data_IF_858448280518
#
_entry.id   IF_858448280518
#
_cell.length_a   1.000
_cell.length_b   1.000
_cell.length_c   1.000
_cell.angle_alpha   90.00
_cell.angle_beta   90.00
_cell.angle_gamma   90.00
#
_symmetry.space_group_name_H-M   'P 1'
#
loop_
_entity.id
_entity.type
_entity.pdbx_description
1 polymer ?
#
# COMPACT_ATOMS: atom_id res chain seq x y z
N UNK A 1 40.14 -0.91 36.00
CA UNK A 1 39.24 -2.13 35.02
C UNK A 1 38.60 -0.41 34.35
N UNK A 2 39.32 -1.07 33.16
CA UNK A 2 39.01 -0.31 31.81
C UNK A 2 37.86 -0.20 30.91
N UNK A 3 36.64 -0.08 30.75
CA UNK A 3 35.38 0.22 29.84
C UNK A 3 36.03 0.49 29.03
N UNK A 4 35.68 -0.18 28.14
CA UNK A 4 36.55 -0.04 26.41
C UNK A 4 34.98 0.05 25.70
N UNK A 5 34.62 1.64 25.31
CA UNK A 5 33.33 1.77 24.32
C UNK A 5 33.23 1.32 22.91
N UNK A 6 32.53 0.01 23.12
CA UNK A 6 32.49 -0.53 21.67
C UNK A 6 32.21 0.72 20.50
N UNK A 7 32.93 1.06 20.05
CA UNK A 7 32.86 1.98 18.54
C UNK A 7 31.45 1.84 17.68
N UNK A 8 30.25 2.69 17.75
CA UNK A 8 29.30 2.74 16.79
C UNK A 8 29.65 2.80 15.37
N UNK A 9 31.15 3.43 15.24
CA UNK A 9 31.41 3.64 13.52
C UNK A 9 31.47 1.85 13.42
N UNK A 10 31.82 1.19 13.31
CA UNK A 10 31.95 -0.41 13.07
C UNK A 10 31.15 -1.29 12.85
N UNK A 11 30.17 -0.76 13.79
CA UNK A 11 28.89 -1.58 13.52
C UNK A 11 28.09 -0.95 12.11
N UNK A 12 27.97 0.13 11.73
CA UNK A 12 27.54 0.90 10.88
C UNK A 12 28.34 0.73 9.23
N UNK A 13 29.44 0.62 9.15
CA UNK A 13 30.84 0.01 7.84
C UNK A 13 30.29 -1.15 7.56
N UNK A 14 29.71 -2.17 8.72
CA UNK A 14 29.44 -3.71 8.26
C UNK A 14 27.76 -2.99 7.32
N UNK A 15 27.24 -2.75 7.75
CA UNK A 15 25.65 -2.15 7.25
C UNK A 15 25.90 -1.98 6.24
N UNK A 16 26.84 -1.02 5.95
CA UNK A 16 26.77 -0.16 4.88
C UNK A 16 27.15 -1.23 3.14
N UNK A 17 28.68 -1.98 3.92
CA UNK A 17 29.27 -3.11 3.41
C UNK A 17 28.17 -4.22 2.51
N UNK A 18 26.86 -4.29 3.62
CA UNK A 18 26.32 -5.65 3.64
C UNK A 18 24.72 -5.41 2.21
N UNK A 19 24.78 -3.91 2.95
CA UNK A 19 23.53 -3.13 1.72
C UNK A 19 24.09 -3.23 0.39
N UNK A 20 25.19 -2.78 0.42
CA UNK A 20 25.74 -2.59 -1.14
C UNK A 20 26.11 -3.56 -1.65
N UNK A 21 26.42 -4.98 -1.08
CA UNK A 21 26.45 -6.28 -1.70
C UNK A 21 25.36 -7.00 -2.04
N UNK A 22 23.87 -6.81 -1.08
CA UNK A 22 22.60 -7.23 -1.53
C UNK A 22 22.64 -6.26 -2.73
N UNK A 23 22.20 -5.41 -2.85
CA UNK A 23 22.20 -4.34 -4.01
C UNK A 23 22.53 -4.89 -5.05
N UNK A 24 23.53 -5.62 -5.46
CA UNK A 24 24.58 -5.75 -6.46
C UNK A 24 24.08 -7.13 -6.51
N UNK A 25 23.36 -8.52 -5.61
CA UNK A 25 23.02 -9.53 -5.89
C UNK A 25 21.78 -9.36 -6.31
N UNK A 26 21.24 -8.34 -6.46
CA UNK A 26 19.75 -7.99 -6.89
C UNK A 26 19.07 -8.37 -8.10
N UNK A 27 19.68 -8.20 -9.05
CA UNK A 27 19.48 -8.34 -10.47
C UNK A 27 18.71 -8.98 -11.15
N UNK A 28 18.57 -10.73 -10.09
CA UNK A 28 17.85 -11.47 -10.68
C UNK A 28 16.75 -11.33 -10.08
N UNK A 29 15.46 -11.41 -11.24
CA UNK A 29 14.20 -11.32 -10.74
C UNK A 29 13.70 -12.36 -9.56
N UNK A 30 13.85 -13.79 -9.88
CA UNK A 30 13.20 -14.76 -9.06
C UNK A 30 14.07 -14.64 -7.39
N UNK A 31 15.19 -14.08 -7.31
CA UNK A 31 15.48 -14.06 -5.79
C UNK A 31 15.08 -12.90 -4.65
N UNK A 32 14.97 -11.73 -5.00
CA UNK A 32 14.56 -10.87 -4.37
C UNK A 32 13.80 -11.08 -3.49
N UNK A 33 12.92 -11.49 -3.19
CA UNK A 33 12.02 -11.65 -1.80
C UNK A 33 12.57 -12.56 -0.38
N UNK A 34 13.37 -13.47 -1.63
CA UNK A 34 13.43 -14.72 -0.45
C UNK A 34 15.21 -13.74 0.42
N UNK A 35 15.98 -12.71 -0.80
CA UNK A 35 17.30 -12.05 0.11
C UNK A 35 16.12 -10.93 1.23
N UNK A 36 15.12 -10.23 0.62
CA UNK A 36 14.50 -9.14 1.51
C UNK A 36 14.09 -9.87 2.95
N UNK A 37 13.27 -11.26 2.42
CA UNK A 37 12.52 -11.83 4.01
C UNK A 37 13.88 -12.08 5.02
N UNK A 38 15.62 -12.42 4.68
CA UNK A 38 16.50 -12.35 5.17
C UNK A 38 17.10 -11.39 5.96
N UNK A 39 16.81 -10.31 5.16
CA UNK A 39 17.38 -9.05 6.01
C UNK A 39 16.06 -8.49 6.75
N UNK A 40 15.15 -8.55 6.43
CA UNK A 40 13.98 -8.03 7.45
C UNK A 40 13.60 -8.98 8.67
N UNK A 41 14.49 -10.00 8.74
CA UNK A 41 14.19 -10.87 9.70
C UNK A 41 15.65 -10.28 10.61
N UNK A 42 16.71 -10.48 10.42
CA UNK A 42 17.85 -9.86 10.51
C UNK A 42 17.65 -8.53 11.48
N UNK A 43 17.04 -7.74 10.81
CA UNK A 43 16.65 -6.19 11.09
C UNK A 43 15.89 -6.57 12.38
N UNK A 44 14.55 -7.20 12.54
CA UNK A 44 13.87 -7.44 13.74
C UNK A 44 14.50 -8.09 14.61
N UNK A 45 15.47 -8.85 14.50
CA UNK A 45 16.28 -9.62 15.51
C UNK A 45 16.84 -8.51 16.25
N UNK A 46 17.76 -7.40 15.62
CA UNK A 46 18.29 -6.63 16.35
C UNK A 46 17.52 -5.62 16.93
N UNK A 47 16.10 -5.17 16.90
CA UNK A 47 15.06 -4.75 16.82
C UNK A 47 14.66 -5.08 18.71
N UNK A 48 14.76 -6.57 19.02
CA UNK A 48 14.46 -7.27 19.74
C UNK A 48 15.22 -7.64 20.87
N UNK A 49 16.54 -7.26 20.21
CA UNK A 49 17.78 -7.87 21.41
C UNK A 49 17.79 -6.96 22.85
N UNK A 50 17.30 -7.78 24.01
CA UNK A 50 18.18 -7.33 25.49
C UNK A 50 19.56 -8.52 24.94
N UNK A 51 20.06 -7.71 25.68
CA UNK A 51 21.83 -8.10 25.90
C UNK A 51 21.92 -9.36 25.92
N UNK A 52 21.88 -10.34 25.45
CA UNK A 52 22.11 -11.96 25.45
C UNK A 52 22.54 -12.51 24.29
N UNK A 53 23.79 -12.94 23.83
CA UNK A 53 23.85 -14.32 23.08
C UNK A 53 24.01 -13.55 21.31
N UNK A 54 25.58 -13.14 21.14
CA UNK A 54 25.81 -13.49 19.89
C UNK A 54 25.83 -14.61 19.42
N UNK A 55 25.55 -15.35 18.37
CA UNK A 55 25.58 -17.16 18.08
C UNK A 55 25.53 -16.15 16.80
N UNK A 56 26.70 -16.77 15.63
CA UNK A 56 26.72 -16.58 14.65
C UNK A 56 26.07 -17.72 13.99
N UNK A 57 24.64 -17.26 12.71
CA UNK A 57 24.13 -18.17 12.58
C UNK A 57 24.60 -19.32 11.33
N UNK A 58 24.12 -20.56 11.23
CA UNK A 58 24.62 -21.15 10.59
C UNK A 58 24.60 -21.39 9.24
N UNK A 59 26.24 -21.85 8.70
CA UNK A 59 26.45 -21.47 7.29
C UNK A 59 25.37 -22.37 6.18
N UNK A 60 25.17 -21.42 4.70
CA UNK A 60 24.46 -22.33 3.23
C UNK A 60 24.46 -23.27 3.25
N UNK A 61 25.15 -23.89 3.72
CA UNK A 61 25.24 -25.58 2.99
C UNK A 61 24.42 -26.40 3.87
N UNK A 62 24.09 -25.74 5.42
CA UNK A 62 23.19 -27.44 6.00
C UNK A 62 21.86 -26.63 5.71
N UNK A 63 21.37 -25.84 4.63
CA UNK A 63 20.13 -25.46 4.13
C UNK A 63 20.00 -26.38 3.01
N UNK A 64 20.49 -26.74 2.26
CA UNK A 64 20.52 -27.43 0.92
C UNK A 64 20.54 -28.60 1.08
N UNK A 65 20.69 -29.08 2.18
CA UNK A 65 20.66 -31.06 2.38
C UNK A 65 19.22 -30.99 2.98
N UNK A 66 18.52 -30.70 3.40
CA UNK A 66 16.95 -30.41 3.85
C UNK A 66 16.15 -30.85 2.91
N UNK A 67 16.28 -29.91 1.72
CA UNK A 67 15.24 -29.94 0.63
C UNK A 67 15.22 -31.28 -0.81
N UNK A 68 15.91 -32.50 -0.26
CA UNK A 68 16.50 -33.29 -1.30
C UNK A 68 16.07 -35.08 -0.97
N UNK A 69 15.26 -34.36 0.65
CA UNK A 69 15.03 -36.64 1.08
C UNK A 69 13.64 -36.62 1.37
N UNK A 70 12.27 -35.51 0.11
CA UNK A 70 11.31 -35.93 0.30
C UNK A 70 10.80 -36.28 -1.08
N UNK A 71 11.62 -36.68 -2.40
CA UNK A 71 10.69 -37.60 -3.46
C UNK A 71 11.25 -38.88 -3.62
N UNK A 72 10.65 -39.36 -3.13
CA UNK A 72 10.20 -41.06 -3.90
C UNK A 72 9.21 -41.93 -3.04
N UNK A 73 8.20 -41.91 -3.81
CA UNK A 73 8.00 -42.89 -4.21
C UNK A 73 6.11 -43.13 -4.74
N UNK A 74 5.92 -42.73 -5.98
CA UNK A 74 4.75 -43.53 -6.61
C UNK A 74 4.61 -44.99 -7.03
N UNK A 75 3.36 -45.89 -7.13
CA UNK A 75 3.36 -46.66 -8.05
C UNK A 75 1.81 -45.81 -8.87
N UNK A 76 1.79 -46.65 -10.14
CA UNK A 76 1.10 -46.60 -11.19
C UNK A 76 -0.23 -46.89 -10.93
N UNK A 77 -1.46 -46.15 -11.10
CA UNK A 77 -2.52 -47.08 -12.09
C UNK A 77 -2.84 -46.27 -13.36
N UNK A 78 -3.38 -46.91 -14.44
CA UNK A 78 -3.61 -46.56 -15.76
C UNK A 78 -5.02 -46.76 -15.93
N UNK A 79 -5.93 -45.96 -16.25
CA UNK A 79 -7.05 -46.24 -17.46
C UNK A 79 -7.96 -45.10 -16.69
N UNK A 80 -9.08 -44.36 -17.94
CA UNK A 80 -9.93 -44.27 -18.34
C UNK A 80 -10.11 -42.33 -18.37
N UNK A 81 -9.89 -42.36 -19.61
CA UNK A 81 -10.48 -41.25 -20.27
C UNK A 81 -12.11 -40.94 -19.66
N UNK A 82 -12.26 -39.57 -19.14
CA UNK A 82 -13.45 -38.74 -19.25
C UNK A 82 -13.07 -37.50 -19.08
N UNK A 83 -13.30 -36.57 -19.61
CA UNK A 83 -12.66 -34.75 -19.58
C UNK A 83 -13.70 -34.32 -17.92
N UNK A 84 -13.25 -34.58 -17.05
CA UNK A 84 -13.89 -34.25 -15.72
C UNK A 84 -13.01 -33.36 -15.38
N UNK A 85 -12.69 -31.72 -14.96
CA UNK A 85 -11.85 -31.28 -13.59
C UNK A 85 -11.88 -32.51 -12.89
N UNK A 86 -10.27 -32.90 -12.33
CA UNK A 86 -10.34 -34.14 -11.51
C UNK A 86 -10.32 -32.85 -10.20
N UNK A 87 -11.13 -32.85 -9.10
CA UNK A 87 -10.65 -31.48 -7.99
C UNK A 87 -10.35 -32.56 -6.89
N UNK A 88 -10.00 -33.79 -7.00
CA UNK A 88 -8.84 -34.47 -6.25
C UNK A 88 -7.53 -34.20 -5.63
N UNK A 89 -7.10 -32.99 -7.13
CA UNK A 89 -5.47 -32.45 -6.34
C UNK A 89 -5.54 -31.08 -5.93
N UNK A 90 -6.74 -30.60 -5.43
CA UNK A 90 -7.07 -29.83 -4.25
C UNK A 90 -6.49 -29.85 -2.91
N UNK A 91 -5.48 -31.08 -2.46
CA UNK A 91 -5.23 -30.62 -1.06
C UNK A 91 -6.07 -31.31 -0.10
N UNK A 92 -5.71 -32.24 0.45
CA UNK A 92 -6.72 -33.14 1.64
C UNK A 92 -7.78 -31.56 2.65
N UNK A 93 -8.49 -32.22 2.53
CA UNK A 93 -10.08 -31.62 3.05
C UNK A 93 -10.08 -31.10 4.44
N UNK A 94 -9.00 -31.76 5.43
CA UNK A 94 -8.71 -30.82 6.47
C UNK A 94 -7.71 -29.65 6.74
N UNK A 95 -7.54 -29.27 5.72
CA UNK A 95 -7.28 -27.92 5.69
C UNK A 95 -8.02 -26.82 5.33
N UNK A 96 -9.09 -26.44 5.88
CA UNK A 96 -10.28 -25.93 6.05
C UNK A 96 -9.64 -24.14 5.44
N UNK A 97 -8.90 -23.96 4.52
CA UNK A 97 -8.90 -22.61 4.05
C UNK A 97 -10.41 -22.51 3.55
N UNK A 98 -10.59 -21.17 4.46
CA UNK A 98 -12.01 -20.91 4.57
C UNK A 98 -12.44 -19.74 2.85
N UNK A 99 -11.89 -20.41 1.91
CA UNK A 99 -12.25 -19.47 0.68
C UNK A 99 -13.30 -18.98 0.91
N UNK A 100 -13.14 -17.64 0.00
CA UNK A 100 -14.41 -16.39 0.62
C UNK A 100 -15.39 -16.95 -0.76
N UNK A 101 -16.48 -16.65 -0.01
CA UNK A 101 -17.78 -17.58 -0.45
C UNK A 101 -18.19 -17.81 -2.29
N UNK A 102 -17.54 -16.43 -2.39
CA UNK A 102 -17.91 -15.74 -4.31
C UNK A 102 -16.73 -16.92 -5.21
N UNK A 103 -15.54 -17.45 -4.35
CA UNK A 103 -14.82 -18.21 -4.99
C UNK A 103 -15.38 -19.74 -4.90
N UNK A 104 -15.97 -20.24 -3.89
CA UNK A 104 -17.06 -21.58 -3.60
C UNK A 104 -17.99 -21.47 -4.49
N UNK A 105 -18.91 -20.51 -4.62
CA UNK A 105 -19.81 -20.53 -5.69
C UNK A 105 -18.95 -20.23 -6.79
N UNK A 106 -18.19 -19.70 -7.21
CA UNK A 106 -17.83 -19.26 -8.74
C UNK A 106 -17.20 -21.17 -9.08
N UNK A 107 -16.32 -21.97 -8.49
CA UNK A 107 -16.30 -22.91 -8.30
C UNK A 107 -16.97 -24.40 -8.70
N UNK A 108 -18.40 -23.94 -8.00
CA UNK A 108 -19.63 -24.57 -8.00
C UNK A 108 -20.07 -24.38 -9.14
N UNK A 109 -20.51 -23.22 -9.61
CA UNK A 109 -21.24 -22.86 -11.02
C UNK A 109 -20.14 -22.78 -12.26
N UNK A 110 -19.31 -23.31 -11.93
CA UNK A 110 -18.04 -23.24 -13.13
C UNK A 110 -17.19 -22.21 -13.96
N UNK A 111 -17.47 -21.43 -13.26
CA UNK A 111 -17.03 -19.38 -13.44
C UNK A 111 -15.50 -19.50 -13.20
N UNK A 112 -14.76 -19.07 -13.94
CA UNK A 112 -12.74 -18.85 -13.70
C UNK A 112 -13.37 -17.38 -13.01
N UNK A 113 -13.24 -17.08 -11.95
CA UNK A 113 -12.70 -16.04 -11.18
C UNK A 113 -11.54 -15.35 -12.05
N UNK A 114 -12.09 -14.22 -12.76
CA UNK A 114 -10.94 -13.28 -13.45
C UNK A 114 -9.53 -12.75 -12.84
N UNK A 115 -8.32 -13.05 -13.09
CA UNK A 115 -7.39 -12.53 -12.86
C UNK A 115 -7.15 -11.27 -13.13
N UNK A 116 -6.55 -10.27 -12.45
CA UNK A 116 -6.09 -8.79 -12.52
C UNK A 116 -4.68 -8.86 -12.94
N UNK A 117 -3.83 -9.17 -14.72
CA UNK A 117 -2.89 -8.24 -14.80
C UNK A 117 -2.38 -7.34 -14.40
N UNK A 118 -0.96 -7.43 -13.68
CA UNK A 118 -0.36 -6.24 -13.54
C UNK A 118 -0.37 -5.53 -14.63
N UNK A 119 0.26 -5.23 -16.11
CA UNK A 119 0.36 -4.89 -16.94
C UNK A 119 -1.29 -3.98 -18.12
N UNK A 120 -1.87 -4.50 -17.19
CA UNK A 120 -3.36 -4.11 -17.55
C UNK A 120 -4.31 -2.95 -16.85
N UNK A 121 -3.20 -2.63 -15.61
CA UNK A 121 -3.23 -1.31 -14.57
C UNK A 121 -2.94 0.09 -14.87
N UNK A 122 -4.01 0.71 -15.29
CA UNK A 122 -3.83 1.94 -15.95
C UNK A 122 -2.98 2.60 -15.12
N UNK A 123 -2.43 3.73 -14.67
CA UNK A 123 -1.39 4.18 -13.67
C UNK A 123 -0.42 6.00 -14.34
N UNK A 124 -0.79 6.94 -13.89
CA UNK A 124 -0.31 8.05 -14.10
C UNK A 124 0.18 8.79 -12.93
N UNK A 125 1.38 9.66 -13.23
CA UNK A 125 1.74 10.34 -11.76
C UNK A 125 2.01 11.39 -12.21
N UNK A 126 1.64 12.81 -12.40
CA UNK A 126 2.14 13.74 -13.02
C UNK A 126 2.38 15.20 -12.12
N UNK A 127 3.27 16.17 -12.11
CA UNK A 127 4.15 17.12 -11.78
C UNK A 127 2.97 17.84 -11.34
N UNK A 128 1.50 18.22 -11.65
CA UNK A 128 0.76 19.28 -11.84
C UNK A 128 1.14 20.99 -12.04
N UNK A 129 1.21 21.72 -10.93
CA UNK A 129 1.83 23.11 -11.22
C UNK A 129 2.90 23.31 -9.94
N UNK A 130 3.74 21.85 -9.12
CA UNK A 130 4.35 22.13 -8.42
C UNK A 130 5.83 22.20 -9.33
N UNK A 131 7.01 22.25 -8.15
CA UNK A 131 8.05 22.35 -8.88
C UNK A 131 8.76 20.61 -8.91
N UNK A 132 8.42 19.97 -7.74
CA UNK A 132 8.94 18.43 -7.76
C UNK A 132 7.58 17.79 -7.47
N UNK A 133 7.82 16.40 -7.52
CA UNK A 133 6.65 15.44 -7.97
C UNK A 133 7.02 14.60 -6.46
N UNK A 134 6.44 15.02 -5.43
CA UNK A 134 6.58 14.26 -4.06
C UNK A 134 5.45 12.64 -3.75
N UNK A 135 4.72 12.49 -4.66
CA UNK A 135 3.89 11.23 -4.58
C UNK A 135 4.69 10.59 -5.43
N UNK A 136 4.49 9.16 -4.91
CA UNK A 136 5.26 7.64 -4.99
C UNK A 136 4.20 6.76 -5.17
N UNK A 137 4.20 5.61 -6.41
CA UNK A 137 3.45 4.41 -6.24
C UNK A 137 4.23 3.29 -6.39
N UNK A 138 3.28 2.52 -6.10
CA UNK A 138 4.02 0.82 -6.23
C UNK A 138 2.87 -0.08 -6.73
N UNK A 139 3.20 -0.74 -7.90
CA UNK A 139 2.28 -2.17 -8.20
C UNK A 139 3.16 -3.41 -8.40
N UNK A 140 2.84 -4.35 -7.65
CA UNK A 140 4.10 -5.39 -7.58
C UNK A 140 3.15 -6.60 -7.19
N UNK A 141 3.41 -7.88 -7.30
CA UNK A 141 2.75 -9.36 -7.23
C UNK A 141 3.92 -9.71 -5.73
N UNK A 142 2.95 -9.70 -4.44
CA UNK A 142 4.10 -10.12 -3.42
C UNK A 142 4.70 -11.62 -3.83
N UNK A 143 3.07 -12.47 -3.72
CA UNK A 143 3.01 -13.81 -3.99
C UNK A 143 2.38 -14.56 -5.16
N UNK A 144 2.09 -15.40 -5.55
CA UNK A 144 1.27 -16.06 -6.47
C UNK A 144 0.14 -15.70 -5.85
N UNK A 145 -0.69 -15.07 -7.01
CA UNK A 145 -2.37 -14.39 -6.42
C UNK A 145 -2.26 -13.38 -5.42
N UNK A 146 -1.30 -12.93 -5.22
CA UNK A 146 -1.50 -11.78 -3.80
C UNK A 146 -0.65 -10.37 -4.57
N UNK A 147 -1.75 -9.35 -4.87
CA UNK A 147 -1.19 -8.00 -5.44
C UNK A 147 -1.23 -7.37 -4.57
N UNK A 148 -0.24 -6.20 -5.05
CA UNK A 148 0.09 -5.18 -3.86
C UNK A 148 -0.04 -3.50 -4.63
N UNK A 149 -0.70 -2.84 -4.32
CA UNK A 149 -0.99 -1.55 -4.90
C UNK A 149 -1.10 -0.54 -3.58
N UNK A 150 -0.11 0.53 -4.00
CA UNK A 150 0.17 1.37 -3.04
C UNK A 150 0.24 3.08 -3.50
N UNK A 151 -0.21 3.90 -2.59
CA UNK A 151 -0.02 5.80 -3.06
C UNK A 151 0.30 5.97 -1.80
N UNK A 152 1.67 7.08 -1.86
CA UNK A 152 2.05 7.39 -1.59
C UNK A 152 2.72 9.27 -1.78
N UNK A 153 1.55 10.03 -1.33
CA UNK A 153 1.77 11.58 -1.32
C UNK A 153 2.51 11.86 -0.08
N UNK A 154 3.25 12.32 -0.58
CA UNK A 154 5.03 13.13 -0.15
C UNK A 154 4.57 14.55 0.84
N UNK A 155 4.89 14.86 1.78
CA UNK A 155 4.77 16.38 1.98
C UNK A 155 6.07 16.88 2.53
N UNK A 156 6.78 18.08 3.01
CA UNK A 156 7.74 18.71 3.11
C UNK A 156 9.16 18.14 2.95
N UNK A 157 8.96 17.34 1.48
CA UNK A 157 10.05 17.05 0.48
C UNK A 157 9.65 15.23 0.25
N UNK A 158 9.44 14.69 -0.82
CA UNK A 158 9.90 13.10 -0.99
C UNK A 158 10.38 12.35 -0.93
N UNK A 159 11.01 12.83 0.05
CA UNK A 159 11.97 11.74 0.98
C UNK A 159 11.20 10.33 2.28
N UNK A 160 10.17 10.70 2.51
CA UNK A 160 9.14 9.90 3.57
C UNK A 160 8.48 9.11 2.24
N UNK A 161 7.74 9.43 1.21
CA UNK A 161 7.02 8.88 0.12
C UNK A 161 7.78 7.81 -0.05
N UNK A 162 8.79 8.17 -1.26
CA UNK A 162 10.04 7.64 -1.38
C UNK A 162 10.95 6.46 -0.43
N UNK A 163 11.27 6.75 0.75
CA UNK A 163 11.60 5.47 1.41
C UNK A 163 10.74 4.70 2.02
N UNK A 164 9.32 5.27 2.54
CA UNK A 164 7.78 4.38 2.39
C UNK A 164 7.60 2.94 1.40
N UNK A 165 7.76 3.79 -0.30
CA UNK A 165 7.37 2.90 -1.33
C UNK A 165 8.35 2.27 -1.82
N UNK A 166 9.94 2.44 -1.25
CA UNK A 166 10.83 1.00 -1.36
C UNK A 166 10.77 0.14 -0.13
N UNK A 167 10.45 0.41 0.94
CA UNK A 167 10.35 -0.23 2.16
C UNK A 167 9.14 -0.83 2.59
N UNK A 168 8.52 -0.40 2.51
CA UNK A 168 6.95 -1.07 2.67
C UNK A 168 6.45 -2.61 2.51
N UNK A 169 7.19 -3.09 1.22
CA UNK A 169 6.59 -4.42 0.96
C UNK A 169 7.95 -5.00 2.24
N UNK A 170 8.74 -4.70 2.52
CA UNK A 170 9.79 -5.57 3.26
C UNK A 170 9.08 -6.17 4.41
N UNK A 171 8.19 -5.52 4.60
CA UNK A 171 7.82 -5.04 5.96
C UNK A 171 6.17 -6.32 5.73
N UNK A 172 5.43 -6.28 5.10
CA UNK A 172 4.47 -6.87 4.64
C UNK A 172 4.94 -8.01 4.41
N UNK A 173 6.00 -8.41 3.33
CA UNK A 173 6.37 -10.11 3.24
C UNK A 173 6.84 -10.08 4.65
N UNK A 174 7.25 -9.99 5.42
CA UNK A 174 8.03 -10.10 6.89
C UNK A 174 6.61 -10.61 7.21
N UNK A 175 5.52 -9.73 7.50
CA UNK A 175 4.50 -10.07 8.30
C UNK A 175 3.46 -11.15 8.03
N UNK A 176 3.45 -11.01 6.70
CA UNK A 176 3.01 -12.48 5.66
C UNK A 176 3.41 -13.62 6.19
N UNK A 177 4.80 -13.94 6.87
CA UNK A 177 4.77 -14.94 7.09
C UNK A 177 4.60 -15.12 8.75
N UNK A 178 4.30 -14.44 9.17
CA UNK A 178 3.78 -14.29 10.60
C UNK A 178 2.22 -14.89 10.92
N UNK A 179 1.46 -14.50 10.08
CA UNK A 179 0.14 -14.64 10.19
C UNK A 179 -1.05 -14.39 8.27
N UNK A 180 -1.77 -14.93 8.32
CA UNK A 180 -2.53 -15.21 7.04
C UNK A 180 -3.41 -13.71 6.73
N UNK A 181 -3.57 -13.15 7.91
CA UNK A 181 -4.83 -11.91 8.52
C UNK A 181 -4.13 -10.51 8.04
N UNK A 182 -4.79 -10.14 6.85
CA UNK A 182 -3.71 -8.80 5.86
C UNK A 182 -4.12 -7.99 6.65
N UNK A 183 -5.10 -7.66 7.39
CA UNK A 183 -5.96 -6.62 8.16
C UNK A 183 -4.24 -6.38 9.22
N UNK A 184 -3.91 -7.55 9.92
CA UNK A 184 -3.08 -7.74 10.83
C UNK A 184 -1.56 -7.46 9.94
N UNK A 185 -1.28 -7.77 8.95
CA UNK A 185 -0.28 -7.59 8.81
C UNK A 185 -0.03 -6.19 8.02
N UNK A 186 -0.79 -5.36 7.30
CA UNK A 186 -0.91 -4.39 7.02
C UNK A 186 -1.06 -3.44 8.26
N UNK A 187 -1.93 -3.46 9.56
CA UNK A 187 -1.65 -3.19 10.72
C UNK A 187 -0.13 -3.16 11.14
N UNK A 188 0.42 -3.65 10.98
CA UNK A 188 1.93 -4.18 11.69
C UNK A 188 3.02 -3.93 11.10
N UNK A 189 3.03 -3.73 9.49
CA UNK A 189 3.22 -3.70 8.67
C UNK A 189 4.16 -1.70 8.48
N UNK A 190 2.96 -1.21 8.89
CA UNK A 190 2.79 0.66 8.99
C UNK A 190 2.99 0.63 10.01
N UNK A 191 2.94 0.44 11.32
CA UNK A 191 3.43 0.72 12.51
C UNK A 191 5.17 0.42 12.43
N UNK A 192 5.68 -0.62 12.05
CA UNK A 192 7.09 -0.93 11.75
C UNK A 192 7.77 -0.04 10.60
N UNK A 193 7.15 0.20 9.66
CA UNK A 193 7.56 1.42 8.53
C UNK A 193 7.87 2.60 9.36
N UNK A 194 6.66 3.06 9.95
CA UNK A 194 6.94 4.51 10.67
C UNK A 194 8.20 4.40 11.37
N UNK A 195 7.99 3.04 11.98
CA UNK A 195 9.51 3.62 13.31
C UNK A 195 10.63 3.09 12.73
N UNK A 196 10.94 2.47 11.62
CA UNK A 196 12.05 2.47 10.47
C UNK A 196 12.26 3.65 10.07
N UNK A 197 11.20 4.75 9.49
CA UNK A 197 11.73 6.27 8.97
C UNK A 197 11.63 6.92 9.96
N UNK A 198 11.11 6.94 10.84
CA UNK A 198 11.31 7.72 12.45
C UNK A 198 12.96 7.91 12.90
N UNK A 199 13.23 6.51 13.19
CA UNK A 199 15.03 6.34 13.24
C UNK A 199 15.96 6.47 12.23
N UNK A 200 15.42 6.56 11.09
CA UNK A 200 16.18 6.88 9.50
C UNK A 200 15.83 8.48 9.71
N UNK A 201 14.87 9.47 9.87
CA UNK A 201 15.06 10.56 9.85
C UNK A 201 15.79 11.28 10.87
N UNK A 202 15.96 10.38 12.43
CA UNK A 202 16.16 11.02 13.42
C UNK A 202 18.26 10.74 13.30
N UNK A 203 18.35 9.53 12.48
CA UNK A 203 19.64 9.46 12.75
C UNK A 203 20.57 10.28 11.39
N UNK A 204 20.16 10.16 10.59
CA UNK A 204 20.28 11.14 9.31
C UNK A 204 20.82 12.85 9.65
N UNK A 205 20.69 13.14 10.49
CA UNK A 205 20.40 14.78 11.13
C UNK A 205 21.52 15.80 10.42
N UNK A 206 21.70 15.77 8.78
CA UNK A 206 22.18 16.56 8.58
C UNK A 206 21.63 17.94 7.98
N UNK A 207 19.56 17.43 8.06
CA UNK A 207 18.91 18.76 7.70
C UNK A 207 17.60 18.98 8.56
N UNK A 208 17.41 19.86 9.20
CA UNK A 208 16.34 19.94 9.89
C UNK A 208 15.08 19.82 9.17
N UNK A 209 14.83 20.17 8.14
CA UNK A 209 13.89 20.24 7.49
C UNK A 209 13.58 18.59 6.92
N UNK A 210 14.39 17.82 7.19
CA UNK A 210 14.11 16.24 6.66
C UNK A 210 12.92 15.70 7.82
N UNK A 211 13.27 16.19 9.54
CA UNK A 211 12.72 15.97 10.12
C UNK A 211 10.65 16.47 9.73
N UNK A 212 10.74 17.11 9.28
CA UNK A 212 9.40 17.66 9.37
C UNK A 212 8.56 16.88 7.84
N UNK A 213 8.98 15.88 7.41
CA UNK A 213 8.99 15.12 5.76
C UNK A 213 7.75 14.40 6.65
N UNK A 214 7.02 13.68 5.82
CA UNK A 214 5.80 12.59 6.35
C UNK A 214 4.99 12.11 4.61
N UNK A 215 4.55 11.64 4.73
CA UNK A 215 4.05 11.05 3.71
C UNK A 215 2.07 9.91 4.17
N UNK A 216 1.37 10.47 3.02
CA UNK A 216 0.05 9.30 3.16
C UNK A 216 0.65 8.05 3.01
N UNK A 217 -0.25 7.13 3.36
CA UNK A 217 -0.35 5.64 2.61
C UNK A 217 -1.63 4.83 2.29
N UNK A 218 -1.77 5.11 1.62
CA UNK A 218 -3.00 4.10 0.95
C UNK A 218 -2.39 2.76 0.15
N UNK A 219 -2.91 1.71 1.05
CA UNK A 219 -2.63 0.21 0.44
C UNK A 219 -3.64 -0.64 0.27
N UNK A 220 -3.50 -1.23 -0.73
CA UNK A 220 -4.67 -2.19 -1.40
C UNK A 220 -3.74 -3.36 -1.52
N UNK A 221 -4.33 -4.94 -0.51
CA UNK A 221 -3.81 -5.73 -0.92
C UNK A 221 -5.19 -6.91 -1.57
N UNK A 222 -4.67 -7.59 -2.68
CA UNK A 222 -5.67 -7.82 -3.49
C UNK A 222 -5.40 -9.43 -3.45
N UNK A 223 -6.12 -10.70 -2.55
CA UNK A 223 -5.55 -11.83 -2.82
C UNK A 223 -6.61 -12.66 -3.38
N UNK A 224 -6.14 -13.43 -4.24
CA UNK A 224 -6.80 -14.59 -5.04
C UNK A 224 -7.95 -13.35 -6.20
N UNK A 225 -7.59 -12.35 -5.99
CA UNK A 225 -8.78 -11.56 -7.53
C UNK A 225 -10.06 -11.26 -5.92
N UNK A 226 -10.15 -11.66 -5.34
CA UNK A 226 -11.59 -11.85 -4.49
C UNK A 226 -11.56 -10.79 -3.14
N UNK A 227 -10.20 -11.17 -2.28
CA UNK A 227 -10.18 -10.44 -1.02
C UNK A 227 -9.72 -9.13 -1.01
N UNK A 228 -10.27 -8.49 -1.19
CA UNK A 228 -9.43 -6.63 -1.27
C UNK A 228 -9.40 -6.38 0.29
N UNK A 229 -8.00 -6.15 0.84
CA UNK A 229 -7.56 -5.53 2.12
C UNK A 229 -7.32 -4.20 1.79
N UNK A 230 -7.62 -2.94 2.35
CA UNK A 230 -7.46 -1.46 2.37
C UNK A 230 -6.85 -0.76 3.87
N UNK A 231 -5.21 -0.66 3.62
CA UNK A 231 -4.83 -0.10 4.71
C UNK A 231 -4.37 1.77 4.91
N UNK A 232 -4.80 2.42 5.33
CA UNK A 232 -4.92 4.06 4.90
C UNK A 232 -4.68 4.59 6.15
N UNK A 233 -3.67 5.87 6.02
CA UNK A 233 -3.59 6.98 6.55
C UNK A 233 -3.35 8.47 5.94
N UNK A 234 -3.86 9.13 6.28
CA UNK A 234 -3.80 10.59 5.41
C UNK A 234 -5.14 10.57 4.51
N UNK A 235 -5.24 11.35 3.57
CA UNK A 235 -6.08 11.76 2.61
C UNK A 235 -6.20 11.29 1.55
N UNK A 236 -5.15 10.73 0.85
CA UNK A 236 -5.07 9.84 -0.47
C UNK A 236 -6.44 8.81 -0.20
N UNK A 237 -7.05 8.46 -1.59
CA UNK A 237 -8.41 7.82 -1.30
C UNK A 237 -8.12 6.38 -2.13
N UNK A 238 -9.14 5.48 -1.78
CA UNK A 238 -8.93 4.52 -2.66
C UNK A 238 -10.74 3.99 -2.87
N UNK A 239 -11.41 3.93 -4.15
CA UNK A 239 -12.81 4.07 -4.55
C UNK A 239 -12.68 2.83 -5.18
N UNK A 240 -13.80 1.95 -4.68
CA UNK A 240 -14.32 0.83 -5.65
C UNK A 240 -15.58 1.21 -5.61
N UNK A 241 -15.90 1.05 -8.10
CA UNK A 241 -16.99 1.05 -8.48
C UNK A 241 -17.69 -0.35 -8.31
N UNK A 242 -19.11 -0.49 -7.74
CA UNK A 242 -19.82 -1.01 -7.51
C UNK A 242 -21.00 -0.60 -8.16
N UNK A 243 -21.41 -1.62 -9.39
CA UNK A 243 -23.01 -1.33 -9.52
C UNK A 243 -22.89 -0.09 -10.49
N UNK A 244 -21.66 0.71 -10.92
CA UNK A 244 -21.91 1.63 -11.80
C UNK A 244 -21.31 2.85 -10.64
N UNK A 245 -21.46 2.86 -9.24
CA UNK A 245 -21.56 3.64 -8.39
C UNK A 245 -20.38 3.45 -7.50
N UNK A 246 -19.54 4.78 -6.82
CA UNK A 246 -18.34 5.00 -5.63
C UNK A 246 -18.98 4.34 -4.35
N UNK A 247 -18.06 3.43 -4.32
CA UNK A 247 -17.89 2.84 -2.35
C UNK A 247 -16.61 3.38 -2.37
N UNK A 248 -16.25 4.25 -1.50
CA UNK A 248 -15.36 5.20 -0.75
C UNK A 248 -14.67 3.96 0.26
N UNK A 249 -13.51 3.15 -0.05
CA UNK A 249 -12.77 2.09 0.83
C UNK A 249 -11.78 3.35 2.13
N UNK A 250 -11.51 4.17 1.53
CA UNK A 250 -10.56 5.04 2.67
C UNK A 250 -11.55 6.43 3.35
N UNK A 251 -11.05 7.03 4.55
CA UNK A 251 -11.58 7.82 4.83
C UNK A 251 -10.98 8.88 5.35
N UNK A 252 -11.01 10.42 4.95
CA UNK A 252 -9.78 11.19 4.84
C UNK A 252 -9.60 11.53 6.47
N UNK A 253 -8.57 11.09 6.76
CA UNK A 253 -8.29 11.84 8.38
C UNK A 253 -7.49 13.10 8.70
N UNK A 254 -8.56 13.82 8.29
CA UNK A 254 -8.27 15.42 8.49
C UNK A 254 -8.80 15.81 10.06
N UNK A 255 -7.96 17.03 10.70
CA UNK A 255 -8.38 17.63 12.11
C UNK A 255 -10.18 18.03 11.95
N UNK A 256 -10.76 18.01 11.07
CA UNK A 256 -12.38 18.43 11.04
C UNK A 256 -13.21 16.94 11.89
N UNK A 257 -12.39 16.17 11.96
CA UNK A 257 -13.04 14.61 11.95
C UNK A 257 -13.16 14.62 13.83
N UNK A 258 -14.28 14.43 14.15
CA UNK A 258 -14.40 14.64 15.67
C UNK A 258 -13.40 13.72 16.36
N UNK A 259 -13.53 12.48 16.11
CA UNK A 259 -12.99 11.40 16.86
C UNK A 259 -11.28 11.68 16.62
N UNK A 260 -10.88 12.15 15.47
CA UNK A 260 -8.83 12.33 15.19
C UNK A 260 -8.78 13.47 15.99
N UNK A 261 -9.71 14.76 15.89
CA UNK A 261 -9.44 15.84 16.73
C UNK A 261 -9.65 15.73 18.36
N UNK A 262 -10.06 14.53 18.23
CA UNK A 262 -10.44 14.44 20.18
C UNK A 262 -9.33 13.27 20.37
N UNK A 263 -8.20 12.92 19.81
CA UNK A 263 -7.02 12.32 19.98
C UNK A 263 -6.26 13.41 20.12
N UNK A 264 -6.15 14.21 18.95
CA UNK A 264 -5.21 15.34 19.14
C UNK A 264 -4.98 16.19 20.04
N UNK A 265 -6.38 16.93 20.22
CA UNK A 265 -6.01 17.82 21.77
C UNK A 265 -6.19 16.71 22.60
N UNK A 266 -6.03 15.25 23.34
CA UNK A 266 -6.32 14.30 24.05
C UNK A 266 -4.99 14.18 24.10
N UNK A 267 -3.57 14.49 23.32
CA UNK A 267 -1.78 14.35 23.42
C UNK A 267 -1.50 15.78 23.56
N UNK A 268 -2.59 16.54 24.19
CA UNK A 268 -1.69 18.37 23.67
C UNK A 268 -1.89 18.85 22.46
N UNK A 269 -1.95 18.20 21.39
CA UNK A 269 -1.84 18.81 20.25
C UNK A 269 -3.17 20.06 20.12
N UNK A 270 -3.01 21.07 19.12
CA UNK A 270 -4.19 22.70 19.06
C UNK A 270 -4.21 22.12 17.62
N UNK A 271 -5.76 22.27 16.86
CA UNK A 271 -6.28 22.48 15.68
C UNK A 271 -6.63 24.25 15.69
N UNK A 272 -5.38 24.06 14.14
CA UNK A 272 -5.58 25.69 14.07
C UNK A 272 -5.84 26.01 12.37
N UNK A 273 -6.89 26.82 12.39
CA UNK A 273 -7.48 27.29 11.26
C UNK A 273 -6.60 27.78 10.22
N UNK A 274 -5.90 27.68 9.14
CA UNK A 274 -4.85 28.75 8.53
C UNK A 274 -6.05 29.95 7.59
N UNK A 275 -5.71 30.77 6.77
CA UNK A 275 -6.21 31.95 6.72
C UNK A 275 -7.40 31.54 5.89
N UNK A 276 -7.55 30.50 4.87
CA UNK A 276 -8.30 29.92 4.39
C UNK A 276 -9.14 28.83 4.88
N UNK A 277 -9.27 28.51 6.02
CA UNK A 277 -10.06 27.65 7.07
C UNK A 277 -9.63 26.16 6.74
N UNK A 278 -8.61 26.16 6.13
CA UNK A 278 -8.13 24.38 6.44
C UNK A 278 -7.85 24.13 8.10
N UNK A 279 -7.79 23.25 8.91
CA UNK A 279 -7.75 22.89 9.78
C UNK A 279 -6.91 22.04 9.62
N UNK A 280 -5.40 22.29 10.89
CA UNK A 280 -4.11 21.89 10.94
C UNK A 280 -3.81 21.64 12.18
N UNK A 281 -3.07 20.56 11.98
CA UNK A 281 -2.62 20.12 13.65
C UNK A 281 -1.11 21.03 13.90
N UNK A 282 -1.22 21.73 14.65
CA UNK A 282 -0.27 22.22 15.45
C UNK A 282 -0.16 23.89 14.16
N UNK A 283 -1.06 23.94 13.65
CA UNK A 283 -0.90 24.96 12.29
C UNK A 283 0.13 24.38 11.01
N UNK A 284 0.26 23.02 11.42
CA UNK A 284 1.47 22.66 10.08
C UNK A 284 1.02 21.54 9.37
N UNK A 285 0.19 20.32 10.18
CA UNK A 285 -0.43 19.50 8.87
C UNK A 285 -1.68 19.31 8.78
N UNK A 286 -2.30 19.24 7.64
CA UNK A 286 -3.73 18.90 7.30
C UNK A 286 -4.38 17.82 7.82
N UNK A 287 -3.75 16.81 7.82
CA UNK A 287 -3.78 15.46 8.25
C UNK A 287 -3.51 14.94 9.72
N UNK A 288 -4.29 14.44 9.92
CA UNK A 288 -4.21 13.84 11.54
C UNK A 288 -3.38 12.66 10.95
N UNK A 289 -3.02 11.80 10.74
CA UNK A 289 -2.81 10.61 10.05
C UNK A 289 -1.74 10.20 9.06
N UNK A 290 -0.41 10.00 9.04
CA UNK A 290 0.70 10.38 8.27
C UNK A 290 1.99 8.88 8.78
N UNK A 291 2.93 8.64 8.02
CA UNK A 291 4.21 7.91 8.07
C UNK A 291 4.98 9.07 8.02
N UNK A 292 6.08 8.99 9.05
CA UNK A 292 6.95 10.45 9.36
C UNK A 292 6.30 11.55 10.04
N UNK A 293 6.65 12.18 9.92
CA UNK A 293 6.22 13.63 10.62
C UNK A 293 6.37 13.48 12.08
N UNK A 294 7.50 13.38 12.46
CA UNK A 294 8.25 12.30 14.02
C UNK A 294 7.82 13.60 15.14
N UNK A 295 8.37 14.88 14.43
CA UNK A 295 7.43 16.01 15.56
C UNK A 295 5.81 16.09 16.07
N UNK A 296 5.50 15.43 15.68
CA UNK A 296 3.86 15.87 15.72
C UNK A 296 3.25 14.26 15.94
N UNK A 297 3.92 13.46 16.13
CA UNK A 297 3.54 11.92 16.92
C UNK A 297 3.30 11.99 18.33
N UNK A 298 4.15 13.39 18.91
CA UNK A 298 4.26 13.23 20.37
C UNK A 298 2.79 14.03 20.65
N UNK A 299 2.13 15.08 19.14
CA UNK A 299 0.55 15.63 19.64
C UNK A 299 -0.61 15.05 19.37
N UNK A 300 -0.61 13.15 18.78
CA UNK A 300 -1.14 12.24 18.92
C UNK A 300 -1.75 12.46 17.14
N UNK A 301 -0.52 12.77 16.19
CA UNK A 301 -0.26 12.48 14.92
C UNK A 301 0.04 10.85 14.67
N UNK A 302 -0.97 10.12 14.17
CA UNK A 302 -0.46 8.35 14.57
C UNK A 302 0.01 7.82 12.75
N UNK A 303 0.52 6.65 12.75
CA UNK A 303 0.92 5.92 11.82
C UNK A 303 0.01 4.47 11.80
N UNK A 304 -0.99 4.53 12.94
CA UNK A 304 -1.62 3.49 13.12
C UNK A 304 -3.12 3.43 11.68
N UNK A 305 -3.13 2.66 10.60
CA UNK A 305 -3.77 2.89 9.38
C UNK A 305 -5.41 2.39 9.92
N UNK A 306 -6.27 2.77 9.24
CA UNK A 306 -7.51 2.61 9.13
C UNK A 306 -7.39 1.19 7.95
N UNK A 307 -8.21 0.33 8.46
CA UNK A 307 -8.25 -0.83 7.84
C UNK A 307 -9.25 -0.93 6.90
N UNK A 308 -9.93 -1.66 6.34
CA UNK A 308 -11.32 -2.07 5.57
C UNK A 308 -10.80 -3.20 4.63
N UNK A 309 -12.07 -4.45 5.13
CA UNK A 309 -11.71 -5.85 4.27
C UNK A 309 -12.97 -5.80 3.41
N UNK A 310 -12.95 -6.14 2.26
CA UNK A 310 -14.25 -6.22 1.55
C UNK A 310 -14.05 -7.40 0.36
N UNK A 311 -15.02 -8.07 0.16
CA UNK A 311 -14.57 -9.24 -0.70
C UNK A 311 -15.27 -8.18 -2.76
N UNK A 312 -14.60 -8.44 -3.23
CA UNK A 312 -14.62 -8.04 -5.11
C UNK A 312 -15.44 -8.92 -5.58
N UNK A 313 -16.37 -8.50 -5.68
CA UNK A 313 -17.28 -9.18 -7.13
C UNK A 313 -17.92 -9.13 -8.24
N UNK A 314 -16.58 -9.73 -8.62
CA UNK A 314 -16.13 -9.42 -10.31
C UNK A 314 -17.75 -9.55 -11.02
N UNK A 315 -18.95 -9.90 -11.00
CA UNK A 315 -19.83 -9.28 -11.71
C UNK A 315 -20.45 -7.82 -11.32
N UNK A 316 -20.35 -7.43 -10.61
CA UNK A 316 -20.80 -6.09 -10.12
C UNK A 316 -20.04 -5.05 -10.25
N UNK A 317 -18.60 -5.19 -9.81
CA UNK A 317 -17.33 -4.41 -9.41
C UNK A 317 -16.42 -4.35 -10.76
N UNK A 318 -16.27 -2.81 -11.16
CA UNK A 318 -16.22 -2.66 -12.50
C UNK A 318 -14.23 -2.40 -12.53
N UNK A 319 -14.14 -1.51 -11.02
CA UNK A 319 -12.81 -1.25 -11.34
C UNK A 319 -12.16 -0.79 -9.90
N UNK A 320 -11.22 -0.76 -8.78
CA UNK A 320 -10.93 0.10 -7.92
C UNK A 320 -9.95 0.89 -8.71
N UNK A 321 -10.18 2.98 -8.29
CA UNK A 321 -9.11 3.82 -8.04
C UNK A 321 -8.76 4.08 -6.54
N UNK A 322 -7.38 4.17 -6.80
CA UNK A 322 -6.74 4.80 -5.97
C UNK A 322 -5.75 6.39 -6.51
N UNK A 323 -6.10 7.26 -5.76
CA UNK A 323 -5.30 8.45 -6.08
C UNK A 323 -4.97 9.46 -5.08
N UNK A 324 -3.81 10.14 -5.12
CA UNK A 324 -3.80 11.15 -3.90
C UNK A 324 -4.62 12.59 -4.42
N UNK A 325 -4.42 13.71 -3.10
CA UNK A 325 -5.61 14.40 -2.75
C UNK A 325 -5.73 15.71 -4.29
N UNK A 326 -4.46 15.43 -4.79
CA UNK A 326 -4.45 16.33 -5.86
C UNK A 326 -5.53 15.99 -7.00
N UNK A 327 -6.22 15.02 -7.04
CA UNK A 327 -7.32 14.34 -7.36
C UNK A 327 -8.43 14.39 -7.20
N UNK A 328 -8.92 13.98 -5.85
CA UNK A 328 -10.03 14.27 -5.05
C UNK A 328 -10.12 15.13 -4.70
N UNK A 329 -9.76 16.42 -4.26
CA UNK A 329 -9.70 17.75 -4.25
C UNK A 329 -10.39 18.30 -4.90
N UNK A 330 -10.02 17.82 -6.25
CA UNK A 330 -11.04 18.62 -7.63
C UNK A 330 -12.05 17.89 -7.91
N UNK A 331 -12.25 16.76 -8.15
CA UNK A 331 -13.17 15.72 -8.68
C UNK A 331 -13.81 14.85 -7.74
N UNK A 332 -15.02 14.88 -7.83
CA UNK A 332 -15.68 14.10 -6.57
C UNK A 332 -15.74 12.09 -6.88
N UNK A 333 -16.20 11.73 -6.48
CA UNK A 333 -16.40 10.38 -6.24
C UNK A 333 -17.03 10.00 -7.30
N UNK A 334 -18.13 10.42 -7.89
CA UNK A 334 -19.24 10.17 -8.75
C UNK A 334 -18.47 10.72 -9.72
N UNK A 335 -17.82 11.89 -9.80
CA UNK A 335 -17.31 12.27 -11.20
C UNK A 335 -15.99 11.67 -11.96
N UNK A 336 -15.25 11.03 -10.80
CA UNK A 336 -14.40 10.04 -10.74
C UNK A 336 -14.63 8.89 -11.94
N UNK A 337 -15.89 7.94 -11.09
CA UNK A 337 -16.12 6.87 -11.70
C UNK A 337 -17.03 7.02 -12.78
N UNK A 338 -17.48 8.18 -13.03
CA UNK A 338 -18.42 8.22 -14.31
C UNK A 338 -17.19 8.53 -15.41
N UNK A 339 -16.21 9.53 -15.52
CA UNK A 339 -15.12 9.62 -16.05
C UNK A 339 -14.18 8.50 -16.38
N UNK A 340 -14.13 7.43 -15.76
CA UNK A 340 -13.47 6.26 -15.44
C UNK A 340 -14.22 5.30 -16.28
N UNK A 341 -15.57 5.10 -16.06
CA UNK A 341 -16.61 4.38 -17.07
C UNK A 341 -16.89 4.58 -18.64
N UNK A 342 -16.47 5.65 -18.97
CA UNK A 342 -16.98 6.57 -19.69
C UNK A 342 -14.93 6.26 -21.13
N UNK A 343 -14.08 5.33 -20.32
CA UNK A 343 -13.30 5.27 -21.20
C UNK A 343 -12.90 3.69 -21.63
N UNK A 344 -12.04 3.29 -22.83
CA UNK A 344 -11.68 2.00 -22.77
C UNK A 344 -10.84 1.37 -22.37
N UNK A 345 -9.96 2.10 -21.90
CA UNK A 345 -8.38 1.39 -21.26
C UNK A 345 -8.02 1.70 -19.65
N UNK A 346 -8.44 1.30 -18.89
CA UNK A 346 -7.55 2.06 -17.42
C UNK A 346 -6.18 3.14 -17.81
N UNK A 347 -5.20 2.97 -18.79
CA UNK A 347 -4.71 3.64 -19.08
C UNK A 347 -4.83 5.37 -19.36
N UNK A 348 -6.58 5.14 -20.35
CA UNK A 348 -6.68 6.22 -21.01
C UNK A 348 -7.64 7.07 -19.52
N UNK A 349 -8.71 5.86 -18.68
CA UNK A 349 -8.83 6.59 -17.67
C UNK A 349 -8.20 7.37 -16.69
N UNK A 350 -6.93 6.91 -16.35
CA UNK A 350 -5.64 7.38 -15.95
C UNK A 350 -5.49 9.22 -16.22
N UNK A 351 -5.25 8.64 -17.56
CA UNK A 351 -4.84 10.23 -18.04
C UNK A 351 -5.99 10.99 -18.05
N UNK A 352 -7.01 10.85 -18.39
CA UNK A 352 -8.41 11.68 -18.38
C UNK A 352 -8.63 11.96 -17.07
N UNK A 353 -8.54 11.51 -15.74
CA UNK A 353 -8.34 11.72 -14.31
C UNK A 353 -7.69 12.96 -14.44
N UNK A 354 -6.15 13.01 -14.68
CA UNK A 354 -5.34 13.15 -14.27
C UNK A 354 -5.70 15.03 -15.10
N UNK A 355 -5.74 14.64 -16.43
CA UNK A 355 -5.88 16.17 -17.21
C UNK A 355 -7.04 16.93 -16.76
N UNK A 356 -8.54 16.31 -16.22
CA UNK A 356 -9.35 16.98 -15.75
C UNK A 356 -9.26 17.53 -14.45
N UNK A 357 -8.40 16.66 -13.23
CA UNK A 357 -8.13 17.16 -12.30
C UNK A 357 -7.06 19.07 -12.26
N UNK A 358 -6.26 19.06 -13.81
CA UNK A 358 -5.49 20.30 -13.56
C UNK A 358 -6.61 21.32 -14.84
N UNK A 359 -7.22 20.68 -15.35
CA UNK A 359 -8.64 21.34 -15.61
C UNK A 359 -9.44 22.41 -14.74
N UNK A 360 -10.02 21.48 -13.68
CA UNK A 360 -10.67 21.98 -12.09
C UNK A 360 -9.29 22.78 -11.60
N UNK A 361 -8.23 22.90 -11.83
CA UNK A 361 -7.56 24.24 -11.27
C UNK A 361 -6.74 23.46 -9.87
N UNK A 362 -6.58 21.92 -10.23
CA UNK A 362 -5.20 21.33 -8.93
C UNK A 362 -4.42 21.77 -9.39
N UNK A 363 -3.62 22.06 -8.37
CA UNK A 363 -2.12 22.95 -8.57
C UNK A 363 -1.10 21.76 -8.03
N UNK A 364 -1.74 20.75 -7.74
CA UNK A 364 -0.77 19.76 -6.65
C UNK A 364 -0.54 18.67 -8.05
N UNK A 365 0.66 17.74 -7.06
CA UNK A 365 0.69 16.21 -7.82
C UNK A 365 -0.22 15.71 -7.90
N UNK A 366 -0.51 14.48 -8.96
CA UNK A 366 -1.66 14.25 -9.34
C UNK A 366 -1.10 12.49 -9.91
N UNK A 367 -1.68 11.64 -8.65
CA UNK A 367 -1.11 10.33 -8.93
C UNK A 367 -2.62 9.53 -8.77
N UNK A 368 -2.64 8.40 -9.99
CA UNK A 368 -3.97 7.75 -9.96
C UNK A 368 -3.78 6.68 -10.68
N UNK A 369 -4.09 5.69 -9.97
CA UNK A 369 -4.25 3.87 -10.09
C UNK A 369 -5.41 3.65 -10.49
N UNK A 370 -5.75 2.93 -11.72
CA UNK A 370 -6.82 2.80 -12.15
C UNK A 370 -6.78 1.11 -12.33
N UNK A 371 -7.28 0.15 -11.69
CA UNK A 371 -7.11 -1.68 -11.45
C UNK A 371 -8.91 -2.07 -12.08
N UNK A 372 -8.38 -2.88 -13.62
CA UNK A 372 -9.66 -3.06 -13.88
C UNK A 372 -10.16 -4.63 -12.96
N UNK A 373 -11.39 -4.32 -12.86
CA UNK A 373 -11.82 -5.64 -12.70
C UNK A 373 -12.97 -6.64 -13.23
N UNK A 374 -13.76 -7.73 -12.81
CA UNK A 374 -14.59 -8.55 -14.11
C UNK A 374 -16.19 -7.72 -14.22
N UNK A 375 -16.10 -6.86 -13.87
CA UNK A 375 -17.02 -6.29 -14.71
C UNK A 375 -16.70 -4.42 -15.29
N UNK A 376 -15.44 -4.31 -15.80
CA UNK A 376 -14.70 -3.73 -16.62
C UNK A 376 -15.38 -3.57 -17.74
N UNK A 377 -16.03 -2.22 -18.09
CA UNK A 377 -17.21 -1.43 -19.47
C UNK A 377 -18.29 -1.98 -19.19
N UNK A 378 -18.56 -2.55 -18.34
CA UNK A 378 -20.22 -2.96 -18.17
C UNK A 378 -21.47 -1.94 -17.74
N UNK A 379 -20.28 -0.61 -17.40
CA UNK A 379 -21.35 0.48 -16.98
C UNK A 379 -21.32 1.77 -17.85
N UNK A 380 -20.88 1.36 -18.85
CA UNK A 380 -20.36 2.91 -19.70
C UNK A 380 -21.54 3.50 -20.54
N UNK A 381 -22.77 3.17 -20.26
CA UNK A 381 -23.52 3.75 -20.89
C UNK A 381 -24.62 3.92 -19.48
N UNK A 382 -24.34 3.98 -18.69
CA UNK A 382 -25.62 4.15 -17.59
C UNK A 382 -25.72 5.71 -16.90
N UNK A 383 -24.46 5.90 -16.85
CA UNK A 383 -23.82 7.09 -16.58
C UNK A 383 -24.58 8.74 -17.85
N UNK A 384 -25.52 9.16 -18.33
CA UNK A 384 -26.24 10.30 -18.71
C UNK A 384 -26.27 11.35 -17.57
N UNK A 385 -25.34 10.98 -16.93
CA UNK A 385 -25.33 12.68 -15.86
C UNK A 385 -24.47 13.88 -16.45
N UNK A 386 -25.36 14.73 -16.93
CA UNK A 386 -25.14 15.92 -17.82
C UNK A 386 -24.00 16.44 -16.80
N UNK A 387 -23.08 16.42 -17.19
CA UNK A 387 -21.82 17.12 -16.20
C UNK A 387 -22.32 18.70 -15.85
N UNK A 388 -22.34 19.05 -14.76
CA UNK A 388 -23.03 20.25 -14.24
C UNK A 388 -21.61 21.01 -14.33
N UNK A 389 -20.97 22.11 -15.47
CA UNK A 389 -20.49 22.70 -15.39
C UNK A 389 -20.31 24.08 -14.39
N UNK A 390 -20.41 24.09 -13.00
CA UNK A 390 -20.95 25.03 -12.20
C UNK A 390 -20.48 25.09 -10.72
N UNK A 391 -19.57 24.10 -10.76
CA UNK A 391 -18.57 24.39 -9.39
C UNK A 391 -17.44 25.65 -9.33
N UNK A 392 -18.23 26.33 -8.77
CA UNK A 392 -17.27 27.83 -8.38
C UNK A 392 -16.06 27.21 -7.48
N UNK A 393 -14.87 27.45 -7.85
CA UNK A 393 -13.50 27.52 -6.98
C UNK A 393 -13.72 27.74 -5.79
N UNK A 394 -14.22 27.30 -4.45
CA UNK A 394 -14.21 28.50 -3.14
C UNK A 394 -13.19 27.68 -2.28
N UNK A 395 -12.40 26.88 -3.07
CA UNK A 395 -11.71 26.07 -1.73
C UNK A 395 -10.25 25.95 -2.54
N UNK A 396 -9.47 26.92 -2.72
CA UNK A 396 -7.86 26.79 -2.83
C UNK A 396 -7.33 26.21 -1.07
N UNK A 397 -7.26 24.92 -1.11
CA UNK A 397 -6.30 24.39 0.00
C UNK A 397 -4.20 24.87 -0.70
N UNK A 398 -3.89 25.71 -0.32
CA UNK A 398 -2.51 25.67 -0.55
C UNK A 398 -2.01 25.23 0.47
N UNK A 399 -1.21 24.06 0.27
CA UNK A 399 -0.20 23.85 1.57
C UNK A 399 1.48 24.58 1.64
#
# INVERSE_FOLDING_TARGET
MSTFPFSSTLFWKIEAKFYHTLVNVSKSKNSQCACRLSLVKWLHRLSNCDNSLLSLPPTWDSVRQRKLASHMSDPENKGSTTRGVNFDTLGSWNNRLTLPILYEQSVKKGKLIPRVPLEKIGRTSTLGRRKVNEDRYVLEELRPELLYFGIFDGHGGSYAAQYASDHLIDHLCYWMTQTEDLKEVLKRSFCDMNNLLARNLTYYHIDDDLFKTGTTATVCLLRNSTELVVGHVGDSIAILCREGKPIRLSIDHDPENSEEASRIKSKGGHIIHNSQGVAHVNGRLAMTRSLGDVELKSFGVTAQPQLRSIEVKHGSDAFLVMCSDGLSFAISDEEIVNIVNNTDTPDEACYRLSDQAQHFGSEDNVTVIVIPLGAWGKYQKLTGVHMNFGRILTHSRNY
#
